data_IF_612626406473
#
_entry.id   IF_612626406473
#
_cell.length_a   1.000
_cell.length_b   1.000
_cell.length_c   1.000
_cell.angle_alpha   90.00
_cell.angle_beta   90.00
_cell.angle_gamma   90.00
#
_symmetry.space_group_name_H-M   'P 1'
#
loop_
_entity.id
_entity.type
_entity.pdbx_description
1 polymer ?
#
# COMPACT_ATOMS: atom_id res chain seq x y z
N UNK A 1 -16.25 -14.28 53.21
CA UNK A 1 -15.68 -13.23 52.79
C UNK A 1 -16.85 -12.12 52.14
N UNK A 2 -16.59 -10.86 52.62
CA UNK A 2 -17.37 -9.67 52.18
C UNK A 2 -17.77 -9.45 50.79
N UNK A 3 -18.77 -9.36 50.30
CA UNK A 3 -19.39 -8.91 48.90
C UNK A 3 -18.80 -7.78 48.59
N UNK A 4 -18.66 -6.90 49.16
CA UNK A 4 -17.93 -5.62 49.19
C UNK A 4 -16.33 -5.95 48.16
N UNK A 5 -15.86 -6.89 48.97
CA UNK A 5 -14.40 -6.83 48.39
C UNK A 5 -14.21 -8.10 47.18
N UNK A 6 -15.21 -8.80 46.71
CA UNK A 6 -15.13 -9.13 45.34
C UNK A 6 -15.92 -8.14 44.22
N UNK A 7 -16.62 -6.96 44.12
CA UNK A 7 -17.40 -5.81 43.43
C UNK A 7 -15.73 -4.70 43.41
N UNK A 8 -15.18 -4.97 44.35
CA UNK A 8 -13.68 -3.71 44.18
C UNK A 8 -12.75 -4.52 43.24
N UNK A 9 -12.70 -6.09 43.22
CA UNK A 9 -11.91 -6.90 42.30
C UNK A 9 -12.61 -6.61 40.85
N UNK A 10 -13.70 -6.88 40.88
CA UNK A 10 -14.27 -6.11 39.11
C UNK A 10 -13.96 -5.11 38.96
N UNK A 11 -14.23 -4.37 39.35
CA UNK A 11 -14.25 -2.78 38.86
C UNK A 11 -12.72 -2.31 38.44
N UNK A 12 -11.74 -3.20 38.71
CA UNK A 12 -10.87 -2.50 38.03
C UNK A 12 -10.05 -3.11 36.88
N UNK A 13 -11.06 -3.86 35.89
CA UNK A 13 -10.82 -4.61 35.14
C UNK A 13 -11.49 -3.98 33.84
N UNK A 14 -12.56 -2.96 34.05
CA UNK A 14 -13.21 -2.04 33.20
C UNK A 14 -12.51 -0.82 32.39
N UNK A 15 -11.06 -1.11 32.65
CA UNK A 15 -10.38 0.09 32.45
C UNK A 15 -9.65 -0.01 30.97
N UNK A 16 -9.27 -1.40 30.70
CA UNK A 16 -9.00 -2.30 29.57
C UNK A 16 -9.57 -2.13 28.59
N UNK A 17 -10.52 -1.71 28.43
CA UNK A 17 -11.65 -2.21 27.53
C UNK A 17 -11.59 -1.65 25.70
N UNK A 18 -11.08 -0.67 25.24
CA UNK A 18 -11.32 0.42 24.27
C UNK A 18 -9.96 0.70 23.73
N UNK A 19 -8.91 0.02 23.39
CA UNK A 19 -8.01 0.06 22.15
C UNK A 19 -8.79 0.08 20.80
N UNK A 20 -9.75 1.11 20.32
CA UNK A 20 -10.18 0.92 19.25
C UNK A 20 -8.77 1.58 18.30
N UNK A 21 -7.90 0.38 17.75
CA UNK A 21 -7.31 1.00 16.65
C UNK A 21 -8.29 1.24 15.42
N UNK A 22 -8.19 2.56 15.15
CA UNK A 22 -9.01 3.13 13.54
C UNK A 22 -7.33 2.51 13.17
N UNK A 23 -7.68 1.38 12.63
CA UNK A 23 -7.07 1.26 11.06
C UNK A 23 -7.52 2.30 10.01
N UNK A 24 -6.85 3.24 9.61
CA UNK A 24 -6.41 4.21 8.98
C UNK A 24 -6.46 2.91 7.79
N UNK A 25 -7.96 3.39 7.32
CA UNK A 25 -8.54 2.06 6.18
C UNK A 25 -7.08 2.80 4.80
N UNK A 26 -6.05 1.93 5.20
CA UNK A 26 -5.03 1.91 3.59
C UNK A 26 -6.19 1.31 2.53
N UNK A 27 -6.50 2.33 1.38
CA UNK A 27 -7.12 2.44 0.40
C UNK A 27 -6.17 0.72 -0.12
N UNK A 28 -7.32 -0.06 -0.20
CA UNK A 28 -6.59 -1.15 -0.74
C UNK A 28 -7.03 -0.66 -2.13
N UNK A 29 -6.25 0.02 -2.59
CA UNK A 29 -6.26 -0.30 -4.26
C UNK A 29 -5.18 -1.17 -4.94
N UNK A 30 -6.12 -2.27 -4.48
CA UNK A 30 -5.88 -3.87 -4.70
C UNK A 30 -6.65 -4.53 -5.37
N UNK A 31 -7.32 -3.41 -6.37
CA UNK A 31 -7.91 -3.76 -7.36
C UNK A 31 -7.06 -3.52 -8.80
N UNK A 32 -6.29 -4.34 -9.03
CA UNK A 32 -5.85 -4.65 -10.25
C UNK A 32 -5.72 -2.93 -11.24
N UNK A 33 -4.87 -2.12 -10.79
CA UNK A 33 -4.58 -0.88 -11.35
C UNK A 33 -3.86 -1.37 -12.44
N UNK A 34 -4.15 -1.45 -13.76
CA UNK A 34 -3.76 -1.85 -14.90
C UNK A 34 -2.55 -0.53 -15.16
N UNK A 35 -1.42 -0.99 -14.66
CA UNK A 35 0.17 0.36 -15.09
C UNK A 35 0.10 0.65 -16.69
N UNK A 36 -0.49 1.83 -16.85
CA UNK A 36 -0.28 1.74 -18.18
C UNK A 36 0.94 2.78 -18.76
N UNK A 37 1.47 2.02 -19.40
CA UNK A 37 3.32 1.77 -19.90
C UNK A 37 2.99 3.04 -21.38
N UNK A 38 3.66 4.48 -21.30
CA UNK A 38 3.65 5.14 -22.27
C UNK A 38 5.13 5.30 -22.52
N UNK A 39 4.86 5.26 -23.90
CA UNK A 39 5.92 5.44 -24.86
C UNK A 39 6.16 6.58 -25.62
N UNK A 40 7.21 6.91 -26.28
CA UNK A 40 7.28 8.01 -27.34
C UNK A 40 8.33 7.67 -28.63
N UNK A 41 8.15 5.68 -28.96
CA UNK A 41 8.92 5.10 -29.68
C UNK A 41 8.25 5.76 -31.35
N UNK A 42 7.14 5.94 -31.57
CA UNK A 42 6.21 6.99 -32.46
C UNK A 42 6.46 8.34 -33.17
N UNK A 43 7.62 9.01 -31.82
CA UNK A 43 7.58 10.56 -31.78
C UNK A 43 6.14 11.20 -31.34
N UNK A 44 5.30 10.40 -30.34
CA UNK A 44 4.35 10.87 -30.18
C UNK A 44 4.06 9.62 -28.79
N UNK A 45 3.49 10.38 -27.63
CA UNK A 45 2.67 9.59 -26.93
C UNK A 45 1.97 8.52 -27.33
N UNK A 46 1.99 7.42 -26.74
CA UNK A 46 1.71 6.06 -27.35
C UNK A 46 1.95 4.93 -25.98
N UNK A 47 0.57 4.12 -26.28
CA UNK A 47 0.83 3.12 -24.94
C UNK A 47 1.99 2.16 -25.94
N UNK A 48 2.37 1.17 -25.03
CA UNK A 48 3.73 0.42 -25.57
C UNK A 48 2.87 -1.10 -25.74
N UNK A 49 1.54 -1.40 -25.69
CA UNK A 49 0.56 -2.27 -26.36
C UNK A 49 0.30 -1.83 -27.61
N UNK A 50 0.28 -0.58 -28.12
CA UNK A 50 -0.39 -0.10 -29.66
C UNK A 50 0.73 -0.09 -30.14
N UNK A 51 2.18 0.03 -29.71
CA UNK A 51 3.14 0.67 -30.50
C UNK A 51 3.88 -0.35 -31.16
N UNK A 52 3.92 -0.05 -32.71
CA UNK A 52 4.26 -1.57 -34.14
C UNK A 52 5.26 -1.74 -34.28
N UNK A 53 6.56 -1.57 -33.03
CA UNK A 53 7.61 -2.04 -33.26
C UNK A 53 8.29 -2.48 -31.95
N UNK A 54 9.18 -3.13 -31.96
CA UNK A 54 9.67 -3.75 -30.28
C UNK A 54 10.93 -2.82 -29.36
N UNK A 55 9.56 -2.57 -28.13
CA UNK A 55 10.59 -1.47 -27.60
C UNK A 55 10.20 -2.19 -25.98
N UNK A 56 11.45 -2.00 -25.46
CA UNK A 56 11.65 -2.24 -23.41
C UNK A 56 11.89 -1.10 -23.15
N UNK A 57 10.82 -0.96 -22.08
CA UNK A 57 10.96 0.16 -20.61
C UNK A 57 11.67 -0.50 -19.70
N UNK A 58 12.56 0.78 -18.72
CA UNK A 58 13.61 0.43 -17.68
C UNK A 58 12.78 1.09 -16.47
N UNK A 59 12.75 0.70 -15.30
CA UNK A 59 11.81 1.66 -14.20
C UNK A 59 13.33 2.44 -13.62
N UNK A 60 13.18 3.68 -12.86
CA UNK A 60 13.87 4.06 -12.49
C UNK A 60 14.78 3.32 -11.05
N UNK A 61 14.04 2.10 -10.81
CA UNK A 61 14.16 1.19 -9.27
C UNK A 61 15.34 0.14 -10.15
N UNK A 62 15.15 -0.47 -11.36
CA UNK A 62 16.03 -1.09 -11.90
C UNK A 62 17.23 -0.29 -12.70
N UNK A 63 16.84 0.70 -12.73
CA UNK A 63 18.14 1.77 -13.25
C UNK A 63 19.15 2.15 -12.06
N UNK A 64 18.50 2.55 -10.63
CA UNK A 64 19.57 2.41 -9.63
C UNK A 64 20.28 1.30 -9.05
N UNK A 65 19.85 -0.10 -9.30
CA UNK A 65 19.43 -1.73 -8.75
C UNK A 65 20.94 -1.78 -9.95
N UNK A 66 21.07 -1.67 -11.06
CA UNK A 66 22.30 -1.47 -11.99
C UNK A 66 23.00 -0.48 -11.89
N UNK A 67 23.14 0.55 -11.15
CA UNK A 67 24.06 1.96 -11.14
C UNK A 67 24.03 2.85 -12.27
N UNK A 68 22.82 2.74 -13.03
CA UNK A 68 22.94 3.71 -13.49
C UNK A 68 21.89 4.96 -13.40
N UNK A 69 22.70 5.45 -12.72
CA UNK A 69 21.97 6.71 -12.03
C UNK A 69 22.68 7.76 -12.21
N UNK A 70 22.41 8.98 -12.43
CA UNK A 70 22.97 10.36 -12.69
C UNK A 70 22.83 11.38 -11.34
#
# INVERSE_FOLDING_TARGET
MNLKKLVLLFGTFSLFSTFSFVQAQEDVDGADVLETIVVTATRRETDIMDTPVPVSALSDAELTKNGLNN
#
